data_IF_348387959215
#
_entry.id   IF_348387959215
#
_cell.length_a   1.000
_cell.length_b   1.000
_cell.length_c   1.000
_cell.angle_alpha   90.00
_cell.angle_beta   90.00
_cell.angle_gamma   90.00
#
_symmetry.space_group_name_H-M   'P 1'
#
loop_
_entity.id
_entity.type
_entity.pdbx_description
1 polymer ?
#
# COMPACT_ATOMS: atom_id res chain seq x y z
N UNK A 1 -15.83 -17.43 -9.22
CA UNK A 1 -15.37 -16.54 -8.28
C UNK A 1 -15.70 -15.22 -8.21
N UNK A 2 -16.09 -14.56 -7.06
CA UNK A 2 -17.08 -13.29 -7.54
C UNK A 2 -15.94 -11.85 -8.02
N UNK A 3 -16.27 -11.31 -8.51
CA UNK A 3 -15.43 -10.08 -9.08
C UNK A 3 -14.92 -9.67 -8.04
N UNK A 4 -15.57 -9.37 -7.19
CA UNK A 4 -15.01 -8.71 -5.82
C UNK A 4 -14.14 -8.97 -5.09
N UNK A 5 -14.19 -10.59 -4.69
CA UNK A 5 -12.94 -11.35 -4.26
C UNK A 5 -11.61 -11.00 -5.04
N UNK A 6 -11.80 -11.11 -5.92
CA UNK A 6 -10.37 -10.86 -6.88
C UNK A 6 -9.70 -9.87 -6.77
N UNK A 7 -10.93 -8.79 -6.71
CA UNK A 7 -10.18 -6.94 -6.32
C UNK A 7 -9.29 -6.75 -5.40
N UNK A 8 -9.97 -7.64 -4.00
CA UNK A 8 -9.62 -7.63 -2.60
C UNK A 8 -7.89 -8.53 -2.51
N UNK A 9 -8.06 -9.41 -3.20
CA UNK A 9 -6.62 -10.19 -3.34
C UNK A 9 -5.61 -10.08 -4.02
N UNK A 10 -5.91 -9.36 -5.36
CA UNK A 10 -5.03 -7.94 -6.21
C UNK A 10 -4.47 -7.15 -5.12
N UNK A 11 -5.12 -6.38 -4.74
CA UNK A 11 -5.19 -5.16 -3.78
C UNK A 11 -4.07 -5.74 -2.69
N UNK A 12 -4.64 -6.73 -1.66
CA UNK A 12 -3.42 -7.20 -1.14
C UNK A 12 -2.41 -7.64 -1.17
N UNK A 13 -2.05 -8.23 -2.28
CA UNK A 13 -0.92 -8.67 -3.19
C UNK A 13 0.06 -7.19 -3.83
N UNK A 14 -0.89 -6.66 -4.52
CA UNK A 14 0.12 -4.88 -4.62
C UNK A 14 0.44 -4.90 -3.24
N UNK A 15 -0.16 -4.03 -2.60
CA UNK A 15 0.41 -3.70 -0.91
C UNK A 15 1.32 -4.64 -0.25
N UNK A 16 1.01 -6.08 -0.35
CA UNK A 16 2.63 -6.50 -0.21
C UNK A 16 3.53 -6.18 -0.99
N UNK A 17 3.69 -6.00 -1.93
CA UNK A 17 4.69 -5.97 -3.56
C UNK A 17 5.33 -4.51 -2.78
N UNK A 18 4.35 -3.49 -2.50
CA UNK A 18 4.66 -2.07 -2.26
C UNK A 18 5.29 -1.88 -0.76
N UNK A 19 5.03 -3.04 -0.08
CA UNK A 19 5.34 -2.86 1.02
C UNK A 19 7.06 -3.30 1.71
N UNK A 20 7.68 -4.21 0.99
CA UNK A 20 9.25 -4.67 0.96
C UNK A 20 10.20 -3.85 0.93
N UNK A 21 9.97 -2.01 0.08
CA UNK A 21 10.54 -1.07 0.60
C UNK A 21 10.49 -0.31 1.90
N UNK A 22 9.17 -1.04 2.65
CA UNK A 22 8.64 0.27 3.82
C UNK A 22 10.16 0.64 4.85
N UNK A 23 10.19 2.20 5.26
CA UNK A 23 10.83 2.69 6.17
C UNK A 23 11.28 1.39 7.24
N UNK A 24 10.33 0.94 7.81
CA UNK A 24 10.55 0.38 9.30
C UNK A 24 10.72 -1.14 8.96
N UNK A 25 10.65 -2.00 7.67
CA UNK A 25 11.16 -3.20 7.51
C UNK A 25 9.69 -3.70 6.70
N UNK A 26 9.93 -5.23 6.14
CA UNK A 26 8.95 -5.38 5.20
C UNK A 26 7.69 -6.17 6.22
N UNK A 27 8.61 -7.12 7.41
CA UNK A 27 7.61 -8.05 8.25
C UNK A 27 7.10 -6.83 8.96
N UNK A 28 7.32 -5.78 9.32
CA UNK A 28 6.82 -4.49 10.46
C UNK A 28 5.28 -4.32 9.30
N UNK A 29 5.15 -3.75 8.08
CA UNK A 29 4.33 -3.58 7.33
C UNK A 29 3.38 -5.12 6.88
N UNK A 30 3.78 -6.05 6.73
CA UNK A 30 3.16 -7.10 6.27
C UNK A 30 2.72 -7.89 7.59
N UNK A 31 2.72 -7.31 8.59
CA UNK A 31 2.23 -7.84 10.06
C UNK A 31 0.66 -6.56 9.72
N UNK A 32 1.13 -5.29 9.82
CA UNK A 32 -0.48 -4.40 10.31
C UNK A 32 -1.32 -4.57 8.47
N UNK A 33 -0.45 -4.99 7.62
CA UNK A 33 -1.35 -5.17 6.33
C UNK A 33 -2.26 -6.24 6.36
N UNK A 34 -2.08 -7.39 7.31
CA UNK A 34 -3.16 -8.07 7.58
C UNK A 34 -3.62 -8.00 8.48
N UNK A 35 -3.37 -7.61 9.93
CA UNK A 35 -4.00 -7.26 10.67
C UNK A 35 -5.42 -6.20 10.27
N UNK A 36 -5.18 -5.28 9.70
CA UNK A 36 -5.87 -4.37 8.86
C UNK A 36 -7.11 -4.91 8.24
N UNK A 37 -6.51 -6.13 7.35
CA UNK A 37 -7.79 -7.13 5.91
C UNK A 37 -8.49 -8.09 6.81
N UNK A 38 -8.02 -8.61 8.13
CA UNK A 38 -8.50 -9.24 8.69
C UNK A 38 -9.46 -8.66 9.77
N UNK A 39 -9.43 -7.30 10.24
CA UNK A 39 -10.31 -6.23 10.45
C UNK A 39 -11.41 -6.57 10.13
N UNK A 40 -11.57 -6.25 8.82
CA UNK A 40 -12.86 -6.38 7.64
C UNK A 40 -13.29 -7.88 7.14
N UNK A 41 -12.81 -8.78 8.12
CA UNK A 41 -13.32 -9.85 7.18
C UNK A 41 -14.50 -10.26 7.25
N UNK A 42 -15.18 -9.78 7.94
CA UNK A 42 -16.89 -10.11 8.03
C UNK A 42 -17.71 -8.72 7.66
N UNK A 43 -17.44 -7.63 6.52
CA UNK A 43 -17.86 -6.61 6.02
C UNK A 43 -18.59 -8.04 4.92
N UNK A 44 -19.52 -7.93 4.70
CA UNK A 44 -20.61 -8.45 4.05
C UNK A 44 -20.98 -7.30 2.82
N UNK A 45 -21.38 -6.24 3.18
CA UNK A 45 -22.23 -5.22 2.34
C UNK A 45 -21.25 -4.86 1.25
N UNK A 46 -22.02 -4.63 0.25
CA UNK A 46 -21.28 -4.93 -1.19
C UNK A 46 -20.64 -2.86 -1.26
N UNK A 47 -21.19 -1.81 -0.84
CA UNK A 47 -21.05 -0.75 -1.04
C UNK A 47 -19.71 -0.24 0.12
N UNK A 48 -19.80 -0.59 1.52
CA UNK A 48 -18.80 -1.15 2.48
C UNK A 48 -17.70 -1.67 1.50
N UNK A 49 -17.48 -2.55 1.24
CA UNK A 49 -16.52 -3.08 0.47
C UNK A 49 -15.83 -2.16 -0.60
N UNK A 50 -16.67 -1.86 -1.65
CA UNK A 50 -16.38 -0.96 -2.83
C UNK A 50 -15.21 0.27 -2.31
N UNK A 51 -16.08 1.10 -1.26
CA UNK A 51 -15.09 1.91 -0.25
C UNK A 51 -13.84 1.82 0.59
N UNK A 52 -14.17 0.69 0.90
CA UNK A 52 -12.25 -0.10 1.51
C UNK A 52 -11.66 -0.66 0.67
N UNK A 53 -11.77 -0.49 -0.61
CA UNK A 53 -11.12 -1.00 -2.00
C UNK A 53 -10.78 0.16 -2.22
N UNK A 54 -11.46 1.13 -2.82
CA UNK A 54 -11.15 2.21 -3.02
C UNK A 54 -9.79 3.11 -2.21
N UNK A 55 -10.11 2.91 -0.60
CA UNK A 55 -9.46 3.69 0.58
C UNK A 55 -7.49 2.95 0.10
N UNK A 56 -8.00 1.81 -0.20
CA UNK A 56 -6.85 0.73 -0.35
C UNK A 56 -6.13 1.23 -1.60
N UNK A 57 -6.52 1.66 -2.58
CA UNK A 57 -5.98 2.16 -3.77
C UNK A 57 -5.53 3.69 -3.88
N UNK A 58 -6.24 4.47 -2.57
CA UNK A 58 -5.78 5.78 -2.35
C UNK A 58 -4.31 5.31 -1.50
N UNK A 59 -4.14 4.24 -0.71
CA UNK A 59 -2.89 4.54 0.05
C UNK A 59 -1.93 3.87 -0.83
N UNK A 60 -1.92 3.29 -2.07
CA UNK A 60 -1.13 3.12 -3.00
C UNK A 60 -0.73 3.29 -3.61
N UNK A 61 -1.13 4.88 -3.78
CA UNK A 61 -0.69 5.94 -4.80
C UNK A 61 -0.11 7.01 -3.33
N UNK A 62 -0.12 6.84 -2.38
CA UNK A 62 0.37 7.89 -1.19
C UNK A 62 2.10 6.98 -1.09
N UNK A 63 2.09 5.41 -1.45
CA UNK A 63 3.30 4.93 -0.91
C UNK A 63 4.07 4.87 -2.49
N UNK A 64 3.79 5.02 -3.13
CA UNK A 64 4.54 5.42 -4.97
C UNK A 64 4.87 6.55 -4.52
N UNK A 65 3.97 8.09 -4.02
CA UNK A 65 4.26 8.94 -4.08
C UNK A 65 5.71 9.42 -2.78
N UNK A 66 5.61 8.62 -1.97
CA UNK A 66 6.44 8.59 -0.95
C UNK A 66 7.93 8.04 -1.17
N UNK A 67 7.89 6.81 -2.00
CA UNK A 67 9.05 6.35 -3.02
C UNK A 67 9.69 7.10 -3.76
N UNK A 68 8.51 8.09 -4.80
CA UNK A 68 9.27 9.21 -5.73
C UNK A 68 10.09 10.11 -4.77
N UNK A 69 9.54 10.96 -3.71
CA UNK A 69 9.84 11.55 -2.90
C UNK A 69 11.29 11.22 -2.20
N UNK A 70 11.54 10.08 -2.09
CA UNK A 70 12.43 9.14 -1.51
C UNK A 70 13.84 9.10 -2.83
N UNK A 71 13.29 8.68 -3.87
CA UNK A 71 14.24 8.94 -4.95
C UNK A 71 14.54 10.40 -5.13
N UNK A 72 13.75 11.20 -4.96
CA UNK A 72 14.00 12.82 -5.65
C UNK A 72 15.05 13.24 -4.72
N UNK A 73 14.39 13.13 -3.37
CA UNK A 73 15.68 13.28 -1.98
C UNK A 73 16.91 12.62 -2.34
N UNK A 74 17.33 11.49 -2.80
CA UNK A 74 18.61 10.75 -3.09
C UNK A 74 19.38 11.71 -4.18
N UNK A 75 18.63 11.49 -5.30
CA UNK A 75 19.13 12.67 -6.33
C UNK A 75 19.70 13.94 -6.16
N UNK A 76 19.14 14.57 -5.50
CA UNK A 76 19.25 15.95 -5.00
C UNK A 76 20.24 15.99 -3.88
N UNK A 77 20.83 15.04 -3.33
CA UNK A 77 21.47 15.00 -2.39
C UNK A 77 23.04 14.67 -3.06
N UNK A 78 23.05 13.87 -4.24
CA UNK A 78 23.83 13.25 -5.27
C UNK A 78 24.69 14.32 -5.65
N UNK A 79 23.45 14.95 -6.72
CA UNK A 79 23.63 15.54 -7.72
C UNK A 79 24.19 17.55 -7.40
N UNK A 80 23.47 17.99 -6.13
CA UNK A 80 23.39 19.27 -5.59
C UNK A 80 24.42 19.75 -4.43
N UNK A 81 25.44 18.37 -3.79
CA UNK A 81 25.61 18.73 -2.27
C UNK A 81 26.97 19.67 -2.54
N UNK A 82 27.46 19.84 -3.57
CA UNK A 82 28.31 21.02 -3.74
C UNK A 82 28.39 22.67 -4.41
N UNK A 83 27.47 22.95 -4.26
CA UNK A 83 27.12 24.24 -4.27
C UNK A 83 26.53 25.29 -2.76
#
# INVERSE_FOLDING_TARGET
MSATRTKVITLYKNLLFLGKDYPKGYDYFKTRLKESFLKNKEVKDKAQIEMLLTRGQYIIKELEALYMLKKYRTLKKRYYSEQ
#
